data_IF_052440274442
#
_entry.id   IF_052440274442
#
_cell.length_a   1.000
_cell.length_b   1.000
_cell.length_c   1.000
_cell.angle_alpha   90.00
_cell.angle_beta   90.00
_cell.angle_gamma   90.00
#
_symmetry.space_group_name_H-M   'P 1'
#
loop_
_entity.id
_entity.type
_entity.pdbx_description
1 polymer ?
#
# COMPACT_ATOMS: atom_id res chain seq x y z
N UNK A 1 29.98 -26.23 51.36
CA UNK A 1 31.36 -26.19 50.44
C UNK A 1 30.46 -25.89 48.98
N UNK A 2 30.16 -24.61 49.29
CA UNK A 2 30.50 -23.95 47.92
C UNK A 2 30.44 -22.41 47.81
N UNK A 3 31.30 -21.71 47.56
CA UNK A 3 31.81 -20.85 47.54
C UNK A 3 30.36 -19.57 46.91
N UNK A 4 30.62 -18.17 47.27
CA UNK A 4 30.10 -16.95 47.00
C UNK A 4 31.39 -16.13 46.56
N UNK A 5 31.82 -15.43 45.27
CA UNK A 5 32.40 -14.66 44.54
C UNK A 5 31.91 -14.48 43.76
N UNK A 6 31.26 -13.05 43.53
CA UNK A 6 32.42 -11.58 43.90
C UNK A 6 32.21 -11.06 42.26
N UNK A 7 31.49 -9.88 42.39
CA UNK A 7 31.41 -8.87 41.64
C UNK A 7 32.63 -8.39 40.28
N UNK A 8 31.77 -8.48 39.19
CA UNK A 8 33.03 -7.86 38.42
C UNK A 8 31.78 -6.92 37.33
N UNK A 9 32.10 -5.58 37.80
CA UNK A 9 32.10 -4.80 36.66
C UNK A 9 32.45 -4.78 35.08
N UNK A 10 31.67 -4.52 33.94
CA UNK A 10 32.34 -4.60 32.82
C UNK A 10 30.99 -3.32 32.01
N UNK A 11 32.41 -2.55 32.00
CA UNK A 11 31.93 -1.00 31.31
C UNK A 11 31.83 -1.73 30.47
N UNK A 12 30.61 -1.23 29.46
CA UNK A 12 30.01 -0.46 28.42
C UNK A 12 30.67 0.67 27.60
N UNK A 13 31.72 0.22 26.70
CA UNK A 13 32.20 0.89 25.60
C UNK A 13 31.75 0.67 24.24
N UNK A 14 31.01 1.66 24.09
CA UNK A 14 30.47 1.74 22.49
C UNK A 14 31.72 2.09 21.68
N UNK A 15 32.02 0.87 20.64
CA UNK A 15 33.11 1.97 19.53
C UNK A 15 32.70 2.66 18.46
N UNK A 16 32.37 4.06 19.28
CA UNK A 16 32.21 5.36 17.93
C UNK A 16 33.35 5.24 16.72
N UNK A 17 33.04 3.94 15.51
CA UNK A 17 34.29 4.45 14.60
C UNK A 17 33.88 5.34 13.99
N UNK A 18 34.45 6.72 14.06
CA UNK A 18 34.88 7.85 13.46
C UNK A 18 34.93 7.18 11.23
N UNK A 19 34.03 7.54 10.67
CA UNK A 19 34.18 7.63 9.25
C UNK A 19 34.69 8.73 9.48
N UNK A 20 35.99 8.83 7.96
CA UNK A 20 36.63 9.62 7.29
C UNK A 20 35.71 10.47 6.24
N UNK A 21 35.34 11.62 6.92
CA UNK A 21 34.36 12.69 5.58
C UNK A 21 35.57 12.39 4.76
N UNK A 22 34.95 11.42 3.51
CA UNK A 22 35.75 12.02 2.16
C UNK A 22 34.81 13.40 1.67
N UNK A 23 35.66 14.59 1.61
CA UNK A 23 35.02 15.69 1.07
C UNK A 23 35.14 15.22 -0.82
N UNK A 24 34.10 14.72 -1.09
CA UNK A 24 33.53 14.81 -2.66
C UNK A 24 33.78 15.88 -3.40
N UNK A 25 34.94 16.78 -3.72
CA UNK A 25 34.98 17.63 -4.18
C UNK A 25 34.46 17.19 -5.89
N UNK A 26 33.81 18.80 -5.97
CA UNK A 26 32.90 19.16 -7.24
C UNK A 26 33.77 19.38 -8.45
N UNK A 27 34.30 18.51 -8.87
CA UNK A 27 35.43 18.60 -9.90
C UNK A 27 35.72 16.97 -10.74
N UNK A 28 35.52 17.03 -12.11
CA UNK A 28 35.79 16.35 -12.53
C UNK A 28 36.27 14.48 -12.47
N UNK A 29 35.70 13.49 -12.24
CA UNK A 29 35.71 12.39 -12.48
C UNK A 29 35.05 12.05 -14.01
N UNK A 30 35.48 11.75 -14.80
CA UNK A 30 34.92 10.96 -16.12
C UNK A 30 33.97 9.78 -15.65
N UNK A 31 32.92 9.49 -16.73
CA UNK A 31 32.38 8.54 -16.65
C UNK A 31 32.87 7.01 -16.77
N UNK A 32 34.20 7.47 -16.43
CA UNK A 32 34.79 5.57 -16.91
C UNK A 32 34.88 4.93 -15.27
N UNK A 33 34.96 5.66 -14.40
CA UNK A 33 35.27 4.57 -13.00
C UNK A 33 33.66 4.02 -12.95
N UNK A 34 32.72 4.79 -13.01
CA UNK A 34 31.22 4.03 -12.52
C UNK A 34 31.02 2.99 -12.95
N UNK A 35 31.63 2.16 -14.08
CA UNK A 35 31.33 1.04 -14.79
C UNK A 35 32.10 0.34 -13.81
N UNK A 36 33.08 -0.01 -13.34
CA UNK A 36 34.12 -0.74 -12.29
C UNK A 36 33.98 -1.20 -11.19
N UNK A 37 33.11 -0.45 -10.78
CA UNK A 37 32.72 -0.51 -9.57
C UNK A 37 32.01 -2.05 -8.72
N UNK A 38 32.39 -2.47 -7.95
CA UNK A 38 32.10 -4.12 -7.36
C UNK A 38 30.56 -3.40 -7.07
N UNK A 39 29.68 -4.54 -6.76
CA UNK A 39 27.94 -4.66 -6.98
C UNK A 39 27.51 -4.07 -5.52
N UNK A 40 28.83 -4.23 -4.36
CA UNK A 40 28.13 -3.57 -2.91
C UNK A 40 28.81 -2.31 -2.98
N UNK A 41 29.85 -1.89 -3.29
CA UNK A 41 30.53 -0.60 -3.80
C UNK A 41 29.50 0.20 -4.59
N UNK A 42 28.82 -0.35 -6.16
CA UNK A 42 28.14 0.56 -6.38
C UNK A 42 26.79 0.71 -6.04
N UNK A 43 26.05 0.07 -5.03
CA UNK A 43 24.77 -0.41 -4.00
C UNK A 43 24.93 0.98 -3.38
N UNK A 44 25.88 1.58 -2.13
CA UNK A 44 26.16 1.91 -1.66
C UNK A 44 26.46 3.75 -1.82
N UNK A 45 26.89 3.42 -3.49
CA UNK A 45 27.18 4.93 -4.01
C UNK A 45 25.79 5.27 -4.40
N UNK A 46 24.97 4.19 -4.92
CA UNK A 46 23.64 4.72 -5.62
C UNK A 46 22.73 5.20 -4.33
N UNK A 47 22.56 4.73 -3.26
CA UNK A 47 21.81 5.11 -1.96
C UNK A 47 22.12 6.58 -2.21
N UNK A 48 23.87 6.72 -2.18
CA UNK A 48 24.29 8.27 -1.75
C UNK A 48 24.05 9.37 -2.90
N UNK A 49 23.93 8.65 -4.15
CA UNK A 49 23.27 9.51 -5.35
C UNK A 49 21.99 9.52 -5.05
N UNK A 50 21.18 8.85 -5.23
CA UNK A 50 19.58 9.07 -4.19
C UNK A 50 18.61 9.88 -3.49
N UNK A 51 19.96 9.81 -2.14
CA UNK A 51 19.95 10.83 -1.09
C UNK A 51 20.33 12.07 -1.62
N UNK A 52 21.35 12.38 -2.26
CA UNK A 52 22.06 13.41 -2.46
C UNK A 52 21.23 14.58 -4.05
N UNK A 53 20.43 13.89 -4.59
CA UNK A 53 19.27 13.78 -5.84
C UNK A 53 18.38 14.47 -5.23
N UNK A 54 17.84 13.69 -3.79
CA UNK A 54 16.55 14.12 -3.43
C UNK A 54 16.52 15.40 -2.02
N UNK A 55 17.81 15.68 -2.15
CA UNK A 55 18.30 17.03 -1.06
C UNK A 55 18.00 18.21 -2.17
N UNK A 56 18.87 17.83 -3.71
CA UNK A 56 19.25 19.07 -4.88
C UNK A 56 17.72 19.29 -5.37
N UNK A 57 16.21 18.15 -5.39
CA UNK A 57 15.16 18.10 -5.75
C UNK A 57 14.12 19.16 -4.88
N UNK A 58 14.98 18.96 -3.50
CA UNK A 58 14.36 19.77 -2.41
C UNK A 58 14.14 21.00 -2.36
N UNK A 59 15.56 21.32 -2.78
CA UNK A 59 15.99 22.57 -2.82
C UNK A 59 16.02 23.78 -4.10
N UNK A 60 15.15 22.53 -5.28
CA UNK A 60 15.10 23.19 -6.32
C UNK A 60 16.28 23.84 -6.95
N UNK A 61 17.02 22.93 -6.57
CA UNK A 61 18.69 23.61 -7.64
C UNK A 61 18.60 22.03 -8.80
N UNK A 62 17.52 22.72 -9.73
CA UNK A 62 17.84 21.59 -11.03
C UNK A 62 19.11 20.98 -12.05
N UNK A 63 19.55 22.02 -11.76
CA UNK A 63 20.84 22.16 -12.97
C UNK A 63 21.98 20.56 -11.90
N UNK A 64 21.54 20.72 -10.49
CA UNK A 64 22.81 19.90 -9.81
C UNK A 64 21.92 18.93 -9.45
N UNK A 65 20.71 18.49 -9.85
CA UNK A 65 19.89 17.15 -9.60
C UNK A 65 20.13 16.67 -11.28
N UNK A 66 19.98 17.58 -11.97
CA UNK A 66 20.03 16.61 -13.03
C UNK A 66 21.18 16.12 -13.45
N UNK A 67 22.80 16.80 -13.16
CA UNK A 67 23.70 15.98 -12.41
C UNK A 67 23.92 14.63 -12.24
N UNK A 68 23.46 14.99 -10.73
CA UNK A 68 23.12 13.80 -10.07
C UNK A 68 22.35 12.68 -10.59
N UNK A 69 21.27 12.75 -11.43
CA UNK A 69 20.36 11.50 -12.47
C UNK A 69 21.46 11.08 -13.82
N UNK A 70 21.78 12.06 -14.13
CA UNK A 70 23.38 11.59 -15.26
C UNK A 70 23.75 10.48 -14.61
N UNK A 71 24.48 10.77 -13.20
CA UNK A 71 25.35 9.82 -12.42
C UNK A 71 24.74 7.94 -11.94
N UNK A 72 23.11 8.77 -11.73
CA UNK A 72 22.46 7.51 -11.41
C UNK A 72 21.99 6.71 -12.67
N UNK A 73 22.11 7.58 -13.75
CA UNK A 73 21.36 6.74 -14.49
C UNK A 73 22.85 5.93 -15.33
N UNK A 74 24.08 6.14 -14.99
CA UNK A 74 25.03 5.25 -15.72
C UNK A 74 25.55 4.15 -14.87
N UNK A 75 24.29 3.93 -13.77
CA UNK A 75 24.78 2.79 -12.49
C UNK A 75 23.51 2.28 -12.27
N UNK A 76 22.27 2.61 -12.49
CA UNK A 76 20.89 1.77 -12.16
C UNK A 76 20.59 1.39 -13.42
N UNK A 77 19.84 0.18 -13.44
CA UNK A 77 19.45 -0.37 -14.76
C UNK A 77 18.48 -2.01 -13.82
N UNK A 78 17.15 -1.25 -14.18
CA UNK A 78 15.93 -2.21 -14.40
C UNK A 78 15.87 -3.77 -14.47
N UNK A 79 16.91 -4.11 -14.83
CA UNK A 79 17.15 -5.47 -15.07
C UNK A 79 18.82 -6.15 -14.55
N UNK A 80 19.15 -5.40 -13.49
CA UNK A 80 20.23 -5.39 -12.74
C UNK A 80 19.55 -5.98 -11.43
N UNK A 81 20.98 -5.75 -10.23
CA UNK A 81 20.72 -6.43 -9.04
C UNK A 81 19.94 -5.35 -8.31
N UNK A 82 19.44 -6.23 -6.91
CA UNK A 82 18.39 -5.66 -6.24
C UNK A 82 18.33 -3.49 -6.25
N UNK A 83 19.64 -3.21 -5.81
CA UNK A 83 20.16 -2.05 -5.59
C UNK A 83 20.13 -1.07 -6.83
N UNK A 84 20.44 -1.44 -8.21
CA UNK A 84 20.09 -1.24 -8.73
C UNK A 84 19.00 -0.72 -9.42
N UNK A 85 18.37 -1.98 -9.40
CA UNK A 85 16.41 -1.93 -9.48
C UNK A 85 15.99 -0.70 -8.68
N UNK A 86 16.25 -0.81 -7.87
CA UNK A 86 15.86 0.08 -6.50
C UNK A 86 15.77 1.76 -7.15
N UNK A 87 17.32 1.70 -7.62
CA UNK A 87 17.60 3.26 -8.20
C UNK A 87 17.02 3.71 -9.45
N UNK A 88 16.73 2.68 -10.38
CA UNK A 88 15.77 3.39 -11.26
C UNK A 88 14.92 3.71 -11.14
N UNK A 89 13.99 2.94 -10.42
CA UNK A 89 13.04 3.35 -10.22
C UNK A 89 12.56 4.94 -8.97
N UNK A 90 13.48 5.11 -8.16
CA UNK A 90 13.89 6.15 -7.42
C UNK A 90 14.16 7.15 -8.43
N UNK A 91 15.05 7.20 -9.24
CA UNK A 91 15.52 7.78 -10.18
C UNK A 91 13.89 8.42 -11.39
N UNK A 92 13.66 7.87 -11.63
CA UNK A 92 12.35 8.10 -12.45
C UNK A 92 11.22 8.89 -11.85
N UNK A 93 11.53 8.24 -10.33
CA UNK A 93 10.34 8.88 -9.52
C UNK A 93 10.94 10.38 -9.00
N UNK A 94 12.11 10.87 -8.83
CA UNK A 94 12.87 11.65 -8.53
C UNK A 94 12.48 12.81 -9.64
N UNK A 95 12.77 12.50 -10.89
CA UNK A 95 12.89 13.05 -12.30
C UNK A 95 11.28 13.45 -12.69
N UNK A 96 10.24 12.61 -12.67
CA UNK A 96 8.88 13.06 -12.12
C UNK A 96 8.86 14.09 -11.71
N UNK A 97 9.17 14.13 -10.15
CA UNK A 97 8.57 14.84 -9.00
C UNK A 97 9.73 16.82 -9.66
N UNK A 98 10.58 16.72 -10.40
CA UNK A 98 11.02 17.83 -11.03
C UNK A 98 10.55 17.93 -12.32
N UNK A 99 9.80 17.45 -13.07
CA UNK A 99 8.93 17.41 -14.06
C UNK A 99 7.44 18.41 -13.61
N UNK A 100 6.90 18.12 -12.85
CA UNK A 100 5.93 18.38 -12.07
C UNK A 100 6.08 19.91 -11.93
N UNK A 101 7.12 20.31 -11.80
CA UNK A 101 7.37 21.86 -11.18
C UNK A 101 7.22 22.59 -12.56
N UNK A 102 6.98 21.95 -13.69
CA UNK A 102 6.61 22.82 -15.16
C UNK A 102 5.17 22.23 -15.30
N UNK A 103 4.24 22.28 -14.95
CA UNK A 103 2.70 21.51 -15.89
C UNK A 103 2.56 21.29 -17.27
N UNK A 104 3.10 22.33 -17.88
CA UNK A 104 3.04 22.40 -19.15
C UNK A 104 4.14 21.27 -20.01
N UNK A 105 5.03 20.93 -19.56
CA UNK A 105 5.48 20.05 -19.91
C UNK A 105 5.32 18.52 -19.72
N UNK A 106 4.89 18.53 -18.04
CA UNK A 106 4.16 17.44 -17.69
C UNK A 106 3.31 16.98 -18.13
N UNK A 107 1.96 17.64 -18.41
CA UNK A 107 0.98 17.20 -19.33
C UNK A 107 1.68 17.04 -20.24
N UNK A 108 2.49 17.55 -21.33
CA UNK A 108 2.41 17.61 -23.08
C UNK A 108 3.06 15.78 -22.53
N UNK A 109 3.90 15.19 -22.37
CA UNK A 109 4.88 14.76 -21.93
C UNK A 109 3.91 13.12 -21.77
N UNK A 110 2.89 13.35 -20.70
CA UNK A 110 2.38 12.32 -20.27
C UNK A 110 0.81 12.22 -20.78
N UNK A 111 0.27 12.99 -22.25
CA UNK A 111 -1.46 13.47 -22.72
C UNK A 111 -1.02 11.93 -23.65
N UNK A 112 -0.13 11.01 -23.97
CA UNK A 112 -0.31 9.82 -24.68
C UNK A 112 -0.12 8.76 -23.82
N UNK A 113 0.42 8.96 -22.57
CA UNK A 113 0.29 7.44 -21.47
C UNK A 113 -0.98 6.74 -21.31
N UNK A 114 -1.42 6.06 -22.45
CA UNK A 114 -2.08 4.94 -21.82
C UNK A 114 -1.52 3.89 -20.67
N UNK A 115 -2.35 3.74 -19.60
CA UNK A 115 -2.08 3.49 -18.57
C UNK A 115 -3.46 2.28 -19.26
N UNK A 116 -2.85 0.58 -19.84
CA UNK A 116 -3.58 -0.27 -20.12
C UNK A 116 -3.80 -0.77 -18.68
N UNK A 117 -5.38 -0.66 -18.89
CA UNK A 117 -5.86 -1.49 -17.37
C UNK A 117 -5.65 -3.13 -17.44
N UNK A 118 -5.22 -3.78 -17.81
CA UNK A 118 -4.69 -5.32 -18.57
C UNK A 118 -3.29 -5.83 -17.93
N UNK A 119 -2.89 -4.36 -17.63
CA UNK A 119 -1.37 -4.26 -17.26
C UNK A 119 -0.99 -4.36 -15.87
N UNK A 120 -2.29 -3.52 -15.20
CA UNK A 120 -2.67 -3.38 -13.81
C UNK A 120 -2.95 -4.66 -13.15
N UNK A 121 -3.84 -5.02 -13.38
CA UNK A 121 -4.65 -6.32 -13.42
C UNK A 121 -3.33 -7.80 -13.55
N UNK A 122 -2.56 -7.40 -14.16
CA UNK A 122 -2.15 -8.57 -14.42
C UNK A 122 -0.67 -8.74 -13.61
N UNK A 123 -0.27 -7.43 -13.28
CA UNK A 123 0.69 -7.27 -11.86
C UNK A 123 0.01 -7.36 -10.16
N UNK A 124 -1.29 -6.55 -10.32
CA UNK A 124 -1.70 -7.46 -8.69
C UNK A 124 -2.21 -8.85 -9.04
N UNK A 125 -1.77 -9.73 -10.12
CA UNK A 125 -2.00 -11.27 -10.04
C UNK A 125 -0.89 -11.74 -9.55
N UNK A 126 0.30 -11.11 -10.39
CA UNK A 126 1.44 -12.07 -9.91
C UNK A 126 1.77 -11.35 -8.79
N UNK A 127 1.72 -10.30 -8.31
CA UNK A 127 2.10 -10.05 -6.91
C UNK A 127 1.34 -11.03 -6.02
N UNK A 128 0.21 -11.48 -6.07
CA UNK A 128 -0.91 -12.10 -5.40
C UNK A 128 -0.15 -14.02 -5.74
N UNK A 129 0.40 -14.04 -6.65
CA UNK A 129 0.47 -15.38 -7.15
C UNK A 129 1.93 -15.30 -6.28
N UNK A 130 2.78 -14.57 -6.29
CA UNK A 130 4.45 -14.79 -5.94
C UNK A 130 4.21 -14.64 -4.39
N UNK A 131 3.60 -13.48 -4.28
CA UNK A 131 3.79 -12.92 -2.45
C UNK A 131 2.85 -13.33 -1.91
N UNK A 132 3.48 -14.04 -0.26
CA UNK A 132 2.14 -14.92 0.63
C UNK A 132 1.52 -13.61 1.28
N UNK A 133 1.76 -12.22 0.85
CA UNK A 133 1.25 -11.31 2.12
C UNK A 133 -0.28 -11.00 2.09
N UNK A 134 -0.65 -11.10 0.76
CA UNK A 134 -2.19 -11.15 0.81
C UNK A 134 -2.83 -12.27 1.06
N UNK A 135 -2.46 -13.39 0.63
CA UNK A 135 -2.71 -14.84 1.12
C UNK A 135 -3.12 -15.02 2.70
N UNK A 136 -1.75 -14.65 3.15
CA UNK A 136 -1.38 -14.75 5.09
C UNK A 136 -2.59 -13.65 5.68
N UNK A 137 -2.72 -12.49 4.84
CA UNK A 137 -3.70 -11.58 5.91
C UNK A 137 -5.33 -11.66 5.58
N UNK A 138 -5.41 -12.71 4.01
CA UNK A 138 -6.90 -13.45 4.20
C UNK A 138 -7.13 -14.46 4.99
N UNK A 139 -6.07 -15.22 5.38
CA UNK A 139 -6.05 -16.31 6.29
C UNK A 139 -6.82 -15.76 7.54
N UNK A 140 -5.76 -14.55 8.26
CA UNK A 140 -5.88 -14.39 9.30
C UNK A 140 -6.98 -13.41 9.62
N UNK A 141 -7.35 -12.80 8.46
CA UNK A 141 -8.96 -11.75 8.61
C UNK A 141 -10.03 -13.20 8.43
N UNK A 142 -9.72 -14.17 7.55
CA UNK A 142 -11.18 -14.84 7.85
C UNK A 142 -11.54 -15.91 9.65
N UNK A 143 -10.08 -15.99 9.66
CA UNK A 143 -9.93 -16.53 10.98
C UNK A 143 -10.76 -15.96 11.95
N UNK A 144 -10.46 -14.64 11.93
CA UNK A 144 -10.30 -13.54 13.03
C UNK A 144 -12.70 -13.34 13.13
N UNK A 145 -12.81 -13.51 11.54
CA UNK A 145 -14.21 -13.17 11.33
C UNK A 145 -14.64 -14.66 11.68
N UNK A 146 -14.32 -15.95 11.31
CA UNK A 146 -15.15 -16.76 12.17
C UNK A 146 -14.93 -16.74 13.36
N UNK A 147 -14.27 -16.66 14.13
CA UNK A 147 -14.15 -16.47 15.54
C UNK A 147 -15.18 -15.60 16.21
N UNK A 148 -14.92 -14.64 15.53
CA UNK A 148 -16.14 -12.83 16.13
C UNK A 148 -17.23 -13.56 15.52
N UNK A 149 -17.95 -14.49 14.78
CA UNK A 149 -19.33 -14.74 14.59
C UNK A 149 -19.74 -16.24 15.04
N UNK A 150 -18.95 -16.28 15.66
CA UNK A 150 -19.30 -17.93 16.46
C UNK A 150 -20.89 -17.80 16.79
N UNK A 151 -22.27 -18.79 16.49
CA UNK A 151 -22.79 -18.73 16.79
C UNK A 151 -24.10 -17.71 16.20
N UNK A 152 -23.86 -16.88 15.53
CA UNK A 152 -24.39 -15.73 14.43
C UNK A 152 -24.95 -16.24 13.47
N UNK A 153 -26.40 -16.46 13.94
CA UNK A 153 -27.11 -16.95 12.18
C UNK A 153 -27.06 -15.82 11.45
N UNK A 154 -27.00 -14.42 11.32
CA UNK A 154 -27.11 -13.28 10.05
C UNK A 154 -25.20 -12.48 10.11
N UNK A 155 -25.17 -13.38 9.22
CA UNK A 155 -23.30 -12.48 8.99
C UNK A 155 -23.37 -11.83 8.02
N UNK A 156 -23.06 -9.86 8.21
CA UNK A 156 -22.38 -9.30 7.35
C UNK A 156 -21.31 -8.84 7.07
N UNK A 157 -20.66 -8.77 6.08
CA UNK A 157 -19.27 -8.58 5.85
C UNK A 157 -18.76 -7.52 4.97
N UNK A 158 -18.47 -6.31 4.98
CA UNK A 158 -18.09 -4.95 4.16
C UNK A 158 -16.81 -5.20 3.83
N UNK A 159 -16.35 -6.24 2.41
CA UNK A 159 -15.01 -5.50 1.90
C UNK A 159 -15.04 -4.32 0.77
N UNK A 160 -13.74 -3.51 1.80
CA UNK A 160 -13.91 -2.20 1.49
C UNK A 160 -12.82 -1.63 -0.05
N UNK A 161 -12.42 -3.11 -0.29
CA UNK A 161 -11.69 -3.14 -1.50
C UNK A 161 -12.22 -4.65 -2.29
N UNK A 162 -13.64 -4.95 -2.50
CA UNK A 162 -13.85 -5.66 -3.34
C UNK A 162 -12.84 -6.50 -4.79
N UNK A 163 -11.94 -6.72 -4.53
CA UNK A 163 -11.26 -6.96 -6.09
C UNK A 163 -10.64 -8.07 -6.48
N UNK A 164 -10.56 -9.19 -5.15
CA UNK A 164 -10.46 -10.81 -5.44
C UNK A 164 -10.61 -11.72 -4.70
N UNK A 165 -11.87 -12.42 -5.71
CA UNK A 165 -12.56 -13.45 -4.66
C UNK A 165 -12.33 -14.23 -3.82
N UNK A 166 -10.79 -14.87 -3.78
CA UNK A 166 -9.96 -16.13 -3.16
C UNK A 166 -10.87 -16.18 -1.66
N UNK A 167 -10.54 -14.96 -1.02
CA UNK A 167 -10.60 -14.21 0.47
C UNK A 167 -11.63 -14.81 0.94
N UNK A 168 -13.08 -14.55 0.04
CA UNK A 168 -14.27 -14.95 0.40
C UNK A 168 -14.87 -16.13 0.03
N UNK A 169 -14.54 -17.09 -1.12
CA UNK A 169 -14.35 -18.31 -1.18
C UNK A 169 -13.82 -19.44 -0.48
N UNK A 170 -12.81 -19.28 -0.02
CA UNK A 170 -12.36 -19.70 1.34
C UNK A 170 -13.08 -19.80 2.55
N UNK A 171 -13.77 -18.37 2.59
CA UNK A 171 -14.33 -18.51 4.20
C UNK A 171 -16.03 -19.32 3.34
N UNK A 172 -15.98 -19.10 2.51
CA UNK A 172 -17.41 -19.85 1.66
C UNK A 172 -17.11 -21.37 2.41
N UNK A 173 -16.37 -21.95 1.76
CA UNK A 173 -15.76 -23.54 1.87
C UNK A 173 -15.53 -23.70 3.84
N UNK A 174 -14.76 -22.72 4.00
CA UNK A 174 -14.78 -22.76 5.76
C UNK A 174 -16.36 -22.74 6.49
N UNK A 175 -17.10 -21.83 5.90
CA UNK A 175 -18.68 -21.94 7.21
C UNK A 175 -19.00 -22.72 6.42
N UNK A 176 -19.18 -23.62 5.24
CA UNK A 176 -20.02 -24.66 5.01
C UNK A 176 -19.60 -26.10 5.55
N UNK A 177 -18.13 -25.99 6.37
CA UNK A 177 -17.62 -27.43 6.96
C UNK A 177 -18.47 -27.10 8.50
N UNK A 178 -19.02 -25.84 8.94
CA UNK A 178 -19.10 -25.79 10.42
C UNK A 178 -19.66 -26.44 10.86
N UNK A 179 -19.80 -27.07 12.40
CA UNK A 179 -20.55 -28.35 12.72
C UNK A 179 -22.17 -27.88 12.72
N UNK A 180 -22.74 -26.57 12.84
CA UNK A 180 -24.09 -25.72 13.42
C UNK A 180 -24.35 -25.55 12.13
N UNK A 181 -23.58 -25.11 10.99
CA UNK A 181 -24.04 -25.48 9.51
C UNK A 181 -24.03 -23.74 9.16
N UNK A 182 -24.01 -23.28 8.05
CA UNK A 182 -23.68 -22.39 7.88
C UNK A 182 -24.88 -20.96 8.09
N UNK A 183 -24.17 -19.56 8.65
CA UNK A 183 -24.94 -18.98 8.45
C UNK A 183 -26.20 -18.10 7.26
N UNK A 184 -26.57 -17.29 7.74
CA UNK A 184 -27.29 -16.44 6.53
C UNK A 184 -25.83 -15.12 6.00
N UNK A 185 -25.12 -15.52 4.90
CA UNK A 185 -24.18 -14.73 4.94
C UNK A 185 -24.20 -13.57 3.62
N UNK A 186 -24.09 -12.59 3.93
CA UNK A 186 -24.34 -11.13 3.31
C UNK A 186 -22.97 -9.94 2.85
N UNK A 187 -22.45 -10.14 1.72
CA UNK A 187 -20.89 -9.78 1.27
C UNK A 187 -21.26 -8.64 0.61
N UNK A 188 -21.26 -7.38 1.37
CA UNK A 188 -21.11 -5.73 0.59
C UNK A 188 -19.95 -5.41 -0.14
N UNK A 189 -19.54 -5.77 -1.31
CA UNK A 189 -18.27 -5.38 -1.78
C UNK A 189 -18.34 -4.12 -2.68
N UNK A 190 -16.78 -3.04 -2.29
CA UNK A 190 -16.93 -1.70 -2.49
C UNK A 190 -15.38 -1.83 -3.27
N UNK A 191 -15.85 -1.42 -4.77
CA UNK A 191 -15.09 -1.06 -5.76
C UNK A 191 -15.25 -0.06 -6.78
N UNK A 192 -14.65 1.10 -7.61
CA UNK A 192 -14.69 1.44 -8.32
C UNK A 192 -14.91 1.18 -9.55
N UNK A 193 -14.73 -0.46 -9.89
CA UNK A 193 -14.82 -0.71 -11.46
C UNK A 193 -15.72 -2.01 -11.58
N UNK A 194 -16.90 -1.65 -11.62
CA UNK A 194 -18.58 -2.20 -12.01
C UNK A 194 -17.70 -3.26 -12.19
N UNK A 195 -16.97 -4.07 -13.38
CA UNK A 195 -17.22 -4.96 -14.20
C UNK A 195 -16.15 -6.09 -12.98
N UNK A 196 -15.54 -5.81 -12.22
CA UNK A 196 -14.78 -6.33 -10.79
C UNK A 196 -15.93 -6.85 -10.01
N UNK A 197 -16.72 -6.47 -9.77
CA UNK A 197 -17.69 -6.51 -8.46
C UNK A 197 -18.58 -7.74 -9.60
N UNK A 198 -19.08 -7.10 -10.77
CA UNK A 198 -20.15 -8.08 -10.88
C UNK A 198 -19.33 -9.68 -11.77
N UNK A 199 -18.22 -9.23 -11.99
CA UNK A 199 -17.67 -11.07 -11.34
C UNK A 199 -17.41 -11.58 -10.50
N UNK A 200 -16.89 -10.42 -9.32
CA UNK A 200 -17.26 -11.10 -8.09
C UNK A 200 -18.43 -12.06 -7.22
N UNK A 201 -19.29 -11.23 -7.79
CA UNK A 201 -21.13 -11.39 -6.97
C UNK A 201 -21.32 -12.48 -8.23
N UNK A 202 -20.42 -13.16 -9.15
CA UNK A 202 -21.18 -14.11 -10.07
C UNK A 202 -20.42 -15.22 -9.75
N UNK A 203 -18.71 -15.16 -8.95
CA UNK A 203 -18.29 -16.15 -8.39
C UNK A 203 -18.71 -16.88 -7.36
N UNK A 204 -18.99 -15.78 -6.36
CA UNK A 204 -19.14 -16.00 -4.90
C UNK A 204 -21.19 -16.61 -4.64
N UNK A 205 -21.57 -15.86 -5.38
CA UNK A 205 -22.73 -16.49 -5.74
C UNK A 205 -22.93 -17.65 -6.15
N UNK A 206 -22.11 -18.03 -7.34
CA UNK A 206 -22.23 -19.73 -7.95
C UNK A 206 -21.34 -21.00 -7.03
N UNK A 207 -20.02 -19.84 -6.13
CA UNK A 207 -19.92 -21.28 -5.50
C UNK A 207 -20.79 -21.10 -4.09
N UNK A 208 -21.58 -20.38 -3.02
CA UNK A 208 -22.64 -20.71 -2.27
C UNK A 208 -23.88 -21.07 -2.66
N UNK A 209 -24.25 -21.09 -3.87
CA UNK A 209 -25.34 -22.47 -4.13
C UNK A 209 -24.73 -23.71 -4.41
N UNK A 210 -23.94 -24.08 -4.76
CA UNK A 210 -22.98 -25.28 -4.33
C UNK A 210 -22.86 -25.97 -3.49
N UNK A 211 -22.50 -24.89 -2.21
CA UNK A 211 -22.18 -25.34 -0.74
C UNK A 211 -23.51 -25.14 0.26
N UNK A 212 -24.97 -24.59 -0.36
CA UNK A 212 -25.62 -24.92 0.64
C UNK A 212 -25.73 -23.69 1.16
N UNK A 213 -25.41 -22.21 0.86
CA UNK A 213 -25.17 -21.07 1.74
C UNK A 213 -26.15 -20.48 1.44
N UNK A 214 -26.92 -19.54 2.23
CA UNK A 214 -27.90 -18.59 2.15
C UNK A 214 -27.09 -17.13 2.29
N UNK A 215 -26.92 -17.23 0.68
CA UNK A 215 -25.87 -16.10 0.49
C UNK A 215 -26.56 -14.52 -0.18
N UNK A 216 -26.14 -13.09 -0.28
CA UNK A 216 -26.43 -12.07 -0.76
C UNK A 216 -25.01 -11.21 -0.92
N UNK A 217 -24.89 -11.19 -2.43
CA UNK A 217 -23.78 -9.88 -2.31
C UNK A 217 -24.20 -8.59 -3.18
N UNK A 218 -23.84 -7.78 -2.23
CA UNK A 218 -24.49 -6.18 -2.65
C UNK A 218 -23.45 -5.51 -3.17
N UNK A 219 -23.17 -4.56 -4.41
CA UNK A 219 -22.06 -4.48 -4.91
C UNK A 219 -22.37 -2.83 -4.73
N UNK A 220 -21.51 -1.95 -4.28
CA UNK A 220 -21.17 -0.92 -4.41
C UNK A 220 -20.11 -0.05 -4.91
N UNK A 221 -20.29 0.56 -6.11
CA UNK A 221 -19.83 1.30 -7.20
C UNK A 221 -19.34 2.72 -6.48
N UNK A 222 -18.03 2.81 -5.92
CA UNK A 222 -17.24 3.60 -5.49
C UNK A 222 -16.06 3.40 -5.31
N UNK A 223 -15.03 4.57 -4.89
CA UNK A 223 -14.12 4.33 -4.10
C UNK A 223 -14.42 4.82 -2.59
N UNK A 224 -13.35 3.94 -1.66
CA UNK A 224 -13.52 4.53 -0.06
C UNK A 224 -13.76 5.86 0.28
N UNK A 225 -12.95 6.71 -0.47
CA UNK A 225 -12.72 8.22 -0.35
C UNK A 225 -13.79 8.99 -0.24
N UNK A 226 -14.98 8.64 -1.85
CA UNK A 226 -16.45 8.94 -1.51
C UNK A 226 -17.50 8.08 -1.19
N UNK A 227 -17.13 7.10 -0.25
CA UNK A 227 -18.19 6.11 0.44
C UNK A 227 -19.18 6.71 0.87
N UNK A 228 -20.12 6.75 0.73
CA UNK A 228 -21.65 6.76 1.91
C UNK A 228 -22.17 5.69 2.07
N UNK A 229 -22.12 5.87 3.43
CA UNK A 229 -21.98 4.84 4.60
C UNK A 229 -24.11 4.54 4.29
N UNK A 230 -24.58 5.01 4.36
CA UNK A 230 -25.92 4.40 3.75
C UNK A 230 -26.16 3.30 2.46
N UNK A 231 -25.50 3.49 1.49
CA UNK A 231 -24.95 2.89 0.40
C UNK A 231 -24.79 1.40 1.49
N UNK A 232 -24.15 0.77 2.19
CA UNK A 232 -23.66 0.13 2.90
C UNK A 232 -24.77 -0.92 3.43
N UNK A 233 -26.20 -0.07 3.38
CA UNK A 233 -27.19 -0.93 3.89
C UNK A 233 -26.96 -1.95 5.04
N UNK A 234 -26.26 -1.51 6.45
CA UNK A 234 -26.56 -1.85 7.48
C UNK A 234 -27.52 -2.28 7.95
N UNK A 235 -28.39 -3.38 8.52
CA UNK A 235 -29.11 -3.81 8.97
C UNK A 235 -29.23 -4.03 10.42
N UNK A 236 -30.20 -3.88 11.27
CA UNK A 236 -30.15 -4.07 12.55
C UNK A 236 -30.23 -5.82 12.79
N UNK A 237 -29.72 -6.19 13.02
CA UNK A 237 -29.93 -7.88 14.35
C UNK A 237 -29.10 -8.83 13.00
N UNK A 238 -27.62 -7.88 12.28
CA UNK A 238 -26.96 -8.83 11.95
C UNK A 238 -25.69 -8.24 12.59
N UNK A 239 -24.57 -9.59 12.58
CA UNK A 239 -23.42 -9.35 12.85
C UNK A 239 -22.80 -8.89 12.05
N UNK A 240 -21.51 -7.94 12.25
CA UNK A 240 -21.07 -6.73 11.12
C UNK A 240 -19.46 -6.81 11.29
N UNK A 241 -18.89 -7.46 10.08
CA UNK A 241 -17.57 -7.67 9.83
C UNK A 241 -17.05 -6.72 8.79
N UNK A 242 -16.28 -5.50 8.77
CA UNK A 242 -15.89 -4.62 8.14
C UNK A 242 -14.22 -4.96 8.03
N UNK A 243 -13.82 -5.23 6.58
CA UNK A 243 -12.34 -5.74 5.93
C UNK A 243 -11.81 -4.65 5.35
N UNK A 244 -10.57 -3.92 5.37
CA UNK A 244 -9.83 -3.05 4.98
C UNK A 244 -8.52 -3.36 4.47
N UNK A 245 -8.57 -3.83 3.49
CA UNK A 245 -6.77 -4.55 2.32
C UNK A 245 -6.26 -3.12 1.74
N UNK A 246 -5.40 -3.03 2.41
CA UNK A 246 -4.38 -1.67 1.78
C UNK A 246 -5.63 -0.73 1.37
N UNK A 247 -6.58 -0.31 1.96
CA UNK A 247 -7.16 0.92 1.73
C UNK A 247 -6.83 2.29 2.86
N UNK A 248 -7.00 1.95 4.04
CA UNK A 248 -7.34 2.41 5.01
C UNK A 248 -6.14 4.14 4.73
N UNK A 249 -4.84 3.52 4.12
CA UNK A 249 -3.71 4.54 4.09
C UNK A 249 -4.08 5.99 3.06
N UNK A 250 -5.11 5.74 1.61
CA UNK A 250 -5.52 6.27 0.73
C UNK A 250 -6.31 7.74 1.47
N UNK A 251 -6.96 7.26 2.51
CA UNK A 251 -7.48 8.61 3.49
C UNK A 251 -6.78 9.46 3.69
N UNK A 252 -5.39 9.22 3.98
CA UNK A 252 -4.56 9.99 4.82
C UNK A 252 -4.47 11.07 3.66
N UNK A 253 -4.37 10.86 2.10
CA UNK A 253 -3.86 11.79 1.40
C UNK A 253 -5.52 12.71 0.75
N UNK A 254 -7.01 12.07 0.79
CA UNK A 254 -7.71 12.99 0.77
C UNK A 254 -8.05 14.18 1.54
N UNK A 255 -7.14 13.55 3.17
CA UNK A 255 -7.36 14.82 3.56
C UNK A 255 -6.27 16.26 3.58
N UNK A 256 -5.36 15.76 3.48
CA UNK A 256 -4.08 16.67 2.57
C UNK A 256 -4.99 17.83 1.42
N UNK A 257 -5.77 17.35 0.79
CA UNK A 257 -6.29 17.97 -0.50
C UNK A 257 -7.73 18.73 -0.17
N UNK A 258 -8.26 18.13 0.83
CA UNK A 258 -9.21 19.11 0.95
C UNK A 258 -8.70 20.12 1.82
N UNK A 259 -7.48 19.86 2.64
CA UNK A 259 -6.91 20.86 3.46
C UNK A 259 -6.21 21.88 2.31
N UNK A 260 -5.68 21.66 1.68
CA UNK A 260 -5.21 22.49 0.45
C UNK A 260 -6.98 23.44 -0.43
N UNK A 261 -7.18 22.89 -0.48
CA UNK A 261 -8.66 23.32 -1.44
C UNK A 261 -9.62 23.95 -0.56
N UNK A 262 -9.54 24.54 0.79
CA UNK A 262 -10.54 24.95 1.51
C UNK A 262 -9.27 26.48 2.04
N UNK A 263 -10.16 27.86 1.49
CA UNK A 263 -9.81 28.93 1.67
C UNK A 263 -9.10 29.20 3.81
N UNK A 264 -8.33 29.93 3.77
CA UNK A 264 -8.04 30.27 4.90
C UNK A 264 -8.69 31.22 5.49
N UNK A 265 -10.00 30.53 6.27
CA UNK A 265 -10.75 31.40 7.33
C UNK A 265 -11.60 30.48 8.30
N UNK A 266 -11.78 29.04 7.74
CA UNK A 266 -12.97 28.15 8.23
C UNK A 266 -12.08 27.30 9.70
N UNK A 267 -10.94 27.67 10.12
CA UNK A 267 -10.20 26.51 11.20
C UNK A 267 -11.29 26.47 12.79
N UNK A 268 -12.31 27.15 12.72
CA UNK A 268 -12.93 27.11 13.97
C UNK A 268 -14.44 26.63 14.05
N UNK A 269 -14.63 25.16 13.50
CA UNK A 269 -16.25 24.71 13.56
C UNK A 269 -16.22 22.99 13.23
N UNK A 270 -14.97 22.45 12.55
CA UNK A 270 -15.08 21.72 11.94
C UNK A 270 -14.14 20.16 12.45
N UNK A 271 -13.88 20.18 13.60
CA UNK A 271 -13.05 19.10 14.78
C UNK A 271 -14.46 17.94 14.75
N UNK A 272 -15.53 18.62 14.85
CA UNK A 272 -16.75 17.80 15.13
C UNK A 272 -17.09 16.39 13.99
N UNK A 273 -16.92 17.24 12.79
CA UNK A 273 -17.22 16.39 11.44
C UNK A 273 -16.17 15.12 11.03
N UNK A 274 -14.88 15.67 11.21
CA UNK A 274 -13.54 14.23 11.22
C UNK A 274 -14.17 13.49 12.18
N UNK A 275 -14.25 13.46 13.34
CA UNK A 275 -13.82 12.81 14.82
C UNK A 275 -15.80 12.27 14.43
N UNK A 276 -16.76 12.81 14.03
CA UNK A 276 -18.08 11.60 13.78
C UNK A 276 -18.10 10.86 12.81
N UNK A 277 -17.00 10.73 11.51
CA UNK A 277 -16.96 9.44 10.68
C UNK A 277 -15.94 8.65 11.04
N UNK A 278 -14.68 8.95 11.85
CA UNK A 278 -14.10 7.90 12.91
C UNK A 278 -14.56 7.35 13.90
N UNK A 279 -15.71 8.02 14.40
CA UNK A 279 -16.40 7.24 15.72
C UNK A 279 -17.57 6.34 15.43
N UNK A 280 -17.83 6.41 14.21
CA UNK A 280 -18.83 5.63 13.73
C UNK A 280 -18.34 4.08 13.51
N UNK A 281 -17.04 3.87 13.08
CA UNK A 281 -16.17 2.93 13.07
C UNK A 281 -15.81 2.12 14.22
N UNK A 282 -16.43 2.92 15.61
CA UNK A 282 -16.07 2.07 16.58
C UNK A 282 -17.47 1.66 17.54
N UNK A 283 -18.47 2.05 17.00
CA UNK A 283 -20.14 1.94 17.83
C UNK A 283 -20.94 1.37 17.10
#
# INVERSE_FOLDING_TARGET
>A
MFQDDGSSSITSSSPQQNFPATSISPGGFGSSWLGELKPEERGLCLIHLLLTCANQVAAGALENANQVLDQISQLASPDGDTMQRIASYFAEALADRILRTWPGLYKALHSTRLTALSDDLTAKKTLFELFPFLKVAFIVTNQAIMEAMEGEKLVHIIDLNAAEPTQWLQLLHDLSSHPEGPPHLRITGVHHHRQTLDQMARLLTAEAEKLDIPFQFTPVVTRIENLDFQKLRVKTGEALAITSSLQLHTLLAYNDQFRKSSPPGDFLENDSASSSKIKGFLN
#
